data_IF_561837455829
#
_entry.id   IF_561837455829
#
_cell.length_a   1.000
_cell.length_b   1.000
_cell.length_c   1.000
_cell.angle_alpha   90.00
_cell.angle_beta   90.00
_cell.angle_gamma   90.00
#
_symmetry.space_group_name_H-M   'P 1'
#
loop_
_entity.id
_entity.type
_entity.pdbx_description
1 polymer ?
#
# COMPACT_ATOMS: atom_id res chain seq x y z
N UNK A 1 26.22 1.10 13.98
CA UNK A 1 24.96 1.87 13.62
C UNK A 1 25.06 3.25 13.90
N UNK A 2 25.54 3.70 12.90
CA UNK A 2 26.17 5.39 12.54
C UNK A 2 25.48 6.50 13.78
N UNK A 3 25.99 7.18 14.00
CA UNK A 3 25.54 7.94 15.06
C UNK A 3 24.32 8.97 14.14
N UNK A 4 24.56 9.21 12.63
CA UNK A 4 23.96 10.29 12.21
C UNK A 4 22.63 9.50 11.44
N UNK A 5 22.44 8.27 11.70
CA UNK A 5 21.53 7.68 10.69
C UNK A 5 19.76 7.66 11.26
N UNK A 6 19.94 8.03 12.93
CA UNK A 6 18.98 8.17 13.86
C UNK A 6 18.48 9.59 13.65
N UNK A 7 19.33 10.56 13.47
CA UNK A 7 19.17 11.79 13.72
C UNK A 7 18.33 12.03 11.87
N UNK A 8 18.90 11.73 10.69
CA UNK A 8 18.05 11.50 9.58
C UNK A 8 17.07 10.79 9.51
N UNK A 9 16.67 9.91 10.23
CA UNK A 9 15.38 9.11 10.29
C UNK A 9 14.02 9.82 10.85
N UNK A 10 15.01 10.47 12.14
CA UNK A 10 14.10 11.37 13.10
C UNK A 10 13.30 12.63 12.66
N UNK A 11 14.60 13.30 11.32
CA UNK A 11 14.39 14.30 10.96
C UNK A 11 13.34 14.08 9.66
N UNK A 12 13.18 13.51 9.03
CA UNK A 12 12.64 12.74 7.88
C UNK A 12 10.58 12.34 9.09
N UNK A 13 10.90 11.63 9.53
CA UNK A 13 9.07 11.67 10.50
C UNK A 13 8.86 12.80 10.70
N UNK A 14 9.73 13.64 11.49
CA UNK A 14 9.38 15.20 11.74
C UNK A 14 8.61 16.04 10.69
N UNK A 15 9.60 15.99 9.70
CA UNK A 15 9.27 16.14 8.38
C UNK A 15 7.56 15.95 7.83
N UNK A 16 7.48 14.74 8.10
CA UNK A 16 5.85 14.67 7.84
C UNK A 16 5.19 14.76 8.52
N UNK A 17 5.60 15.27 9.93
CA UNK A 17 4.53 15.59 11.20
C UNK A 17 4.35 17.15 10.97
N UNK A 18 5.06 17.54 9.87
CA UNK A 18 5.20 19.21 9.75
C UNK A 18 5.36 20.11 10.49
N UNK A 19 6.92 19.33 11.42
CA UNK A 19 7.37 20.26 12.15
C UNK A 19 8.51 20.46 12.59
N UNK A 20 8.32 21.28 11.08
CA UNK A 20 9.79 21.85 10.18
C UNK A 20 10.79 22.46 11.00
N UNK A 21 10.78 22.92 12.31
CA UNK A 21 11.72 23.58 13.03
C UNK A 21 12.53 22.38 13.58
N UNK A 22 11.94 21.06 14.08
CA UNK A 22 12.37 20.03 14.79
C UNK A 22 12.97 19.10 14.19
N UNK A 23 13.00 19.23 12.90
CA UNK A 23 13.38 18.52 11.52
C UNK A 23 14.68 19.19 11.19
N UNK A 24 14.41 20.44 10.95
CA UNK A 24 15.64 21.11 10.48
C UNK A 24 17.03 20.63 11.49
N UNK A 25 16.42 21.48 12.83
CA UNK A 25 17.49 21.04 13.82
C UNK A 25 18.17 19.48 13.92
N UNK A 26 17.04 18.42 13.83
CA UNK A 26 17.70 16.86 13.33
C UNK A 26 18.63 17.15 12.15
N UNK A 27 18.30 17.47 11.10
CA UNK A 27 19.00 17.24 9.66
C UNK A 27 20.47 18.41 9.80
N UNK A 28 20.74 19.16 10.79
CA UNK A 28 21.43 20.52 11.03
C UNK A 28 22.79 19.06 11.58
N UNK A 29 22.08 18.42 12.57
CA UNK A 29 22.80 17.58 13.32
C UNK A 29 23.38 16.59 12.59
N UNK A 30 23.26 15.56 11.38
CA UNK A 30 23.80 15.20 10.44
C UNK A 30 25.18 15.88 9.56
N UNK A 31 24.49 16.97 9.19
CA UNK A 31 25.55 17.67 8.82
C UNK A 31 26.77 17.89 10.02
N UNK A 32 26.62 18.03 10.61
CA UNK A 32 27.41 18.76 12.49
C UNK A 32 28.12 17.17 12.41
N UNK A 33 27.80 16.02 12.34
CA UNK A 33 28.20 14.79 12.81
C UNK A 33 29.49 14.35 11.34
N UNK A 34 29.18 14.55 10.13
CA UNK A 34 29.77 14.09 9.37
C UNK A 34 29.80 15.74 8.28
N UNK A 35 30.74 16.63 8.23
CA UNK A 35 30.54 17.79 8.00
C UNK A 35 31.26 17.66 6.43
N UNK A 36 31.73 16.43 6.15
CA UNK A 36 32.04 16.18 4.78
C UNK A 36 31.55 14.64 4.07
N UNK A 37 30.12 14.05 4.65
CA UNK A 37 29.49 13.62 4.11
C UNK A 37 29.12 13.59 3.26
N UNK A 38 28.92 12.91 2.13
CA UNK A 38 28.70 12.83 0.18
C UNK A 38 26.97 12.24 0.47
N UNK A 39 26.33 12.90 1.24
CA UNK A 39 25.17 12.69 1.24
C UNK A 39 23.85 13.81 0.61
N UNK A 40 24.17 14.16 -0.46
CA UNK A 40 23.20 15.27 -0.94
C UNK A 40 22.08 15.38 -0.48
N UNK A 41 20.97 14.25 0.00
CA UNK A 41 19.76 14.12 0.48
C UNK A 41 19.69 15.38 1.77
N UNK A 42 20.81 14.99 2.58
CA UNK A 42 20.96 16.26 3.87
C UNK A 42 21.20 17.21 3.32
N UNK A 43 21.53 17.79 2.93
CA UNK A 43 22.07 19.09 2.37
C UNK A 43 20.14 19.37 1.67
N UNK A 44 20.35 18.73 1.20
CA UNK A 44 18.45 18.43 0.07
C UNK A 44 17.28 18.61 1.58
N UNK A 45 17.38 18.10 2.49
CA UNK A 45 16.47 18.03 3.31
C UNK A 45 16.44 19.49 4.56
N UNK A 46 17.75 20.06 4.61
CA UNK A 46 18.16 20.82 5.61
C UNK A 46 17.67 22.68 4.30
N UNK A 47 17.75 22.49 3.09
CA UNK A 47 17.46 23.48 2.39
C UNK A 47 15.70 23.46 2.37
N UNK A 48 15.05 22.05 1.80
CA UNK A 48 13.46 22.13 2.40
C UNK A 48 13.10 22.70 3.19
N UNK A 49 13.75 22.10 4.43
CA UNK A 49 13.11 22.87 6.13
C UNK A 49 12.95 24.32 5.83
N UNK A 50 14.42 25.10 5.32
CA UNK A 50 14.51 25.98 5.92
C UNK A 50 13.52 27.21 4.43
N UNK A 51 13.33 26.88 3.67
CA UNK A 51 12.23 26.96 2.72
C UNK A 51 10.64 26.72 3.33
N UNK A 52 10.47 25.69 3.74
CA UNK A 52 8.88 25.64 4.68
C UNK A 52 9.02 26.48 5.86
N UNK A 53 10.09 26.88 6.24
CA UNK A 53 10.18 28.42 7.42
C UNK A 53 9.75 28.92 6.74
N UNK A 54 9.68 29.77 5.17
CA UNK A 54 10.16 30.89 4.68
C UNK A 54 11.12 31.56 4.96
N UNK A 55 12.30 30.88 4.64
CA UNK A 55 13.83 31.90 4.98
C UNK A 55 14.81 31.40 3.87
N UNK A 56 14.61 31.91 2.91
CA UNK A 56 14.74 31.62 1.34
C UNK A 56 16.51 31.43 1.10
N UNK A 57 17.11 33.12 2.18
CA UNK A 57 18.37 33.20 2.18
C UNK A 57 19.19 32.39 2.72
N UNK A 58 18.94 31.34 3.58
CA UNK A 58 19.40 30.27 4.35
C UNK A 58 18.97 29.12 3.54
N UNK A 59 18.18 29.24 3.09
CA UNK A 59 17.81 27.79 1.93
C UNK A 59 19.07 27.31 1.13
N UNK A 60 19.13 28.34 0.45
CA UNK A 60 19.63 28.65 -0.83
C UNK A 60 21.00 27.70 -0.57
N UNK A 61 22.59 28.60 -0.20
CA UNK A 61 23.38 27.55 0.04
C UNK A 61 23.35 25.87 0.04
N UNK A 62 22.82 25.57 0.64
CA UNK A 62 22.32 23.98 1.41
C UNK A 62 21.67 23.51 -0.24
N UNK A 63 20.64 23.89 -0.67
CA UNK A 63 20.34 23.09 -1.89
C UNK A 63 21.43 23.43 -3.20
N UNK A 64 22.08 23.83 -3.42
CA UNK A 64 23.41 24.62 -4.18
C UNK A 64 24.50 23.35 -3.78
N UNK A 65 24.47 23.39 -2.52
CA UNK A 65 25.68 22.09 -2.30
C UNK A 65 25.18 20.93 -2.22
N UNK A 66 23.34 20.79 -2.65
CA UNK A 66 22.78 19.43 -2.21
C UNK A 66 22.96 18.84 -4.23
N UNK A 67 22.79 20.21 -4.73
CA UNK A 67 22.90 20.19 -6.33
C UNK A 67 24.18 19.54 -6.86
N UNK A 68 25.36 20.24 -6.27
CA UNK A 68 27.17 19.93 -6.89
C UNK A 68 26.78 18.31 -6.20
N UNK A 69 26.64 17.71 -4.46
CA UNK A 69 26.97 16.25 -4.66
C UNK A 69 26.14 15.19 -5.64
N UNK A 70 25.08 15.85 -5.99
CA UNK A 70 24.09 14.57 -6.85
C UNK A 70 25.23 14.87 -8.21
N UNK A 71 25.53 16.10 -8.97
CA UNK A 71 26.55 16.45 -10.04
C UNK A 71 27.90 15.30 -9.75
N UNK A 72 28.18 15.54 -9.01
CA UNK A 72 29.34 14.36 -8.90
C UNK A 72 29.02 13.08 -8.22
N UNK A 73 27.94 12.68 -7.64
CA UNK A 73 27.42 11.03 -7.86
C UNK A 73 27.02 10.98 -9.25
N UNK A 74 26.09 11.45 -9.97
CA UNK A 74 25.83 11.46 -11.63
C UNK A 74 27.16 10.98 -12.33
N UNK A 75 28.37 11.75 -12.25
CA UNK A 75 29.17 11.65 -13.01
C UNK A 75 30.16 10.84 -12.84
N UNK A 76 30.10 9.86 -10.98
CA UNK A 76 30.74 8.86 -11.02
C UNK A 76 30.67 7.49 -11.30
N UNK A 77 28.90 7.48 -10.81
CA UNK A 77 28.37 6.23 -12.06
C UNK A 77 28.34 6.30 -13.11
N UNK A 78 28.52 7.24 -14.22
CA UNK A 78 28.64 7.32 -15.65
C UNK A 78 30.25 7.04 -15.55
N UNK A 79 30.93 7.65 -14.82
CA UNK A 79 32.27 6.72 -15.26
C UNK A 79 32.75 5.71 -14.55
N UNK A 80 31.94 4.66 -13.68
CA UNK A 80 32.20 3.26 -13.07
C UNK A 80 31.51 2.70 -14.57
N UNK A 81 30.97 2.89 -15.33
CA UNK A 81 30.23 1.81 -15.87
C UNK A 81 30.66 2.12 -18.07
N UNK A 82 32.29 3.06 -17.74
CA UNK A 82 32.67 3.36 -19.28
C UNK A 82 33.97 2.20 -19.29
N UNK A 83 33.95 1.33 -19.91
CA UNK A 83 35.61 0.24 -20.27
C UNK A 83 36.36 1.59 -20.61
N UNK A 84 36.59 2.70 -21.09
CA UNK A 84 37.08 3.56 -21.99
C UNK A 84 38.45 4.36 -21.29
N UNK A 85 38.59 4.28 -20.06
CA UNK A 85 39.07 5.77 -19.71
C UNK A 85 40.91 4.54 -19.50
N UNK A 86 41.32 3.93 -19.45
CA UNK A 86 42.66 3.41 -19.75
C UNK A 86 43.60 4.54 -20.16
N UNK A 87 43.06 5.55 -21.49
CA UNK A 87 44.20 6.02 -22.64
C UNK A 87 43.76 7.18 -22.88
N UNK A 88 43.12 8.89 -21.95
CA UNK A 88 42.84 10.15 -22.55
C UNK A 88 43.01 11.36 -21.36
N UNK A 89 44.09 11.51 -21.71
CA UNK A 89 44.68 12.77 -20.64
C UNK A 89 43.46 14.10 -20.43
N UNK A 90 42.93 14.21 -21.28
CA UNK A 90 41.58 15.16 -21.41
C UNK A 90 40.57 14.86 -20.42
N UNK A 91 40.44 13.39 -20.37
CA UNK A 91 38.98 13.21 -19.36
C UNK A 91 39.82 13.83 -17.80
N UNK A 92 41.29 13.80 -17.11
CA UNK A 92 41.82 14.29 -16.45
C UNK A 92 41.86 15.24 -15.57
N UNK A 93 41.48 16.53 -16.62
CA UNK A 93 41.11 17.70 -16.39
C UNK A 93 39.98 18.13 -15.79
N UNK A 94 38.98 17.53 -15.95
CA UNK A 94 37.30 17.54 -15.60
C UNK A 94 37.35 16.43 -14.53
N UNK A 95 38.32 15.39 -14.14
CA UNK A 95 38.07 14.47 -12.98
C UNK A 95 39.09 15.76 -11.90
N UNK A 96 40.16 16.21 -12.23
CA UNK A 96 40.71 16.83 -11.31
C UNK A 96 40.34 18.27 -10.79
N UNK A 97 39.12 18.81 -11.51
CA UNK A 97 38.41 20.02 -11.50
C UNK A 97 37.63 19.34 -10.32
N UNK A 98 36.70 18.14 -9.82
CA UNK A 98 36.35 17.83 -9.37
C UNK A 98 36.02 17.10 -8.12
N UNK A 99 38.11 16.61 -8.28
CA UNK A 99 38.73 15.66 -7.40
C UNK A 99 39.26 17.02 -6.08
N UNK A 100 39.40 17.79 -6.41
CA UNK A 100 39.97 19.07 -5.54
C UNK A 100 38.93 18.93 -3.97
N UNK A 101 37.77 18.51 -4.14
CA UNK A 101 37.12 18.08 -3.05
C UNK A 101 36.93 16.91 -2.53
N UNK A 102 37.46 15.53 -3.21
CA UNK A 102 37.28 14.58 -2.88
C UNK A 102 38.79 13.97 -2.65
N UNK A 103 38.79 12.70 -1.65
CA UNK A 103 39.93 12.01 -1.28
C UNK A 103 39.62 10.59 -1.30
N UNK A 104 40.50 10.05 -1.82
CA UNK A 104 40.80 8.59 -2.16
C UNK A 104 40.04 8.05 -1.59
N UNK A 105 40.03 8.19 -0.10
CA UNK A 105 40.04 7.00 0.62
C UNK A 105 38.51 7.01 1.46
N UNK A 106 37.80 7.67 1.14
CA UNK A 106 36.08 7.90 1.58
C UNK A 106 35.48 6.53 1.19
N UNK A 107 34.70 5.93 1.82
CA UNK A 107 33.33 5.04 1.86
C UNK A 107 32.43 5.51 0.59
N UNK A 108 32.71 5.44 -0.71
CA UNK A 108 31.38 5.27 -1.08
C UNK A 108 30.35 4.61 -1.27
N UNK A 109 29.48 5.07 -0.74
CA UNK A 109 27.82 4.25 -0.62
C UNK A 109 27.73 3.47 -1.42
N UNK A 110 27.42 1.97 -1.58
CA UNK A 110 27.12 1.53 -2.80
C UNK A 110 25.88 1.73 -3.03
N UNK A 111 25.93 2.72 -4.38
CA UNK A 111 24.82 3.34 -4.50
C UNK A 111 23.90 2.04 -4.99
N UNK A 112 23.67 1.03 -5.66
CA UNK A 112 22.83 -0.13 -5.77
C UNK A 112 22.77 -0.97 -4.61
N UNK A 113 23.54 -1.00 -3.71
CA UNK A 113 23.05 -1.40 -2.16
C UNK A 113 21.44 -0.33 -1.59
N UNK A 114 21.40 0.89 -2.37
CA UNK A 114 20.66 1.94 -1.11
C UNK A 114 19.94 2.54 -2.19
N UNK A 115 20.34 2.50 -3.51
CA UNK A 115 19.20 3.26 -4.47
C UNK A 115 18.29 2.39 -5.65
N UNK A 116 18.92 0.84 -5.66
CA UNK A 116 18.83 -0.03 -6.85
C UNK A 116 19.33 0.03 -7.88
N UNK A 117 18.49 -0.57 -9.04
CA UNK A 117 19.24 -1.23 -10.39
C UNK A 117 19.33 0.42 -10.90
N UNK A 118 19.09 1.50 -11.07
CA UNK A 118 19.23 2.50 -11.91
C UNK A 118 19.04 3.84 -11.02
N UNK A 119 20.60 4.01 -10.17
CA UNK A 119 20.97 5.27 -8.81
C UNK A 119 21.10 6.38 -9.44
N UNK A 120 21.30 6.55 -10.96
CA UNK A 120 21.19 7.57 -11.58
C UNK A 120 20.30 8.54 -11.36
N UNK A 121 18.88 7.83 -12.03
CA UNK A 121 17.94 8.30 -11.70
C UNK A 121 16.98 8.96 -10.84
N UNK A 122 17.70 8.35 -9.88
CA UNK A 122 17.42 8.40 -8.61
C UNK A 122 18.05 10.00 -8.07
N UNK A 123 19.24 10.49 -8.40
CA UNK A 123 19.96 11.43 -8.47
C UNK A 123 19.66 12.81 -9.36
N UNK A 124 19.39 12.34 -10.39
CA UNK A 124 18.37 13.27 -11.48
C UNK A 124 17.25 13.98 -10.79
N UNK A 125 16.39 13.01 -9.99
CA UNK A 125 15.32 13.32 -9.43
C UNK A 125 15.65 14.60 -8.06
N UNK A 126 16.15 13.84 -7.06
CA UNK A 126 16.49 14.75 -6.22
C UNK A 126 17.13 16.11 -6.57
N UNK A 127 17.92 16.29 -7.59
CA UNK A 127 18.68 17.11 -8.21
C UNK A 127 17.54 17.98 -8.85
N UNK A 128 16.39 17.64 -9.37
CA UNK A 128 15.41 18.55 -10.02
C UNK A 128 14.99 19.37 -9.23
N UNK A 129 14.32 17.87 -7.82
CA UNK A 129 13.63 19.00 -6.50
C UNK A 129 14.28 19.94 -6.29
N UNK A 130 15.97 19.95 -5.95
CA UNK A 130 16.43 21.00 -5.40
C UNK A 130 16.08 22.55 -6.84
N UNK A 131 15.99 22.14 -7.82
CA UNK A 131 15.80 23.19 -8.68
C UNK A 131 14.35 24.22 -9.12
N UNK A 132 13.39 22.85 -7.78
CA UNK A 132 12.12 23.40 -7.92
C UNK A 132 12.09 24.59 -7.15
N UNK A 133 12.39 23.80 -5.79
CA UNK A 133 12.54 24.56 -5.05
C UNK A 133 13.49 26.15 -4.99
N UNK A 134 14.56 26.11 -5.57
CA UNK A 134 14.63 27.16 -5.83
C UNK A 134 14.44 27.83 -7.14
N UNK A 135 13.18 27.51 -7.87
CA UNK A 135 12.17 28.04 -8.68
C UNK A 135 12.84 28.62 -9.93
N UNK A 136 13.55 27.29 -10.22
CA UNK A 136 14.57 27.39 -11.44
C UNK A 136 14.45 26.43 -12.64
N UNK A 137 13.00 26.78 -12.80
CA UNK A 137 12.37 26.00 -14.15
C UNK A 137 13.05 25.09 -15.43
N UNK A 138 13.78 26.03 -16.01
CA UNK A 138 14.25 24.92 -16.86
C UNK A 138 15.14 24.05 -16.36
N UNK A 139 16.27 23.65 -15.84
CA UNK A 139 17.36 22.96 -15.23
C UNK A 139 16.27 21.66 -14.42
N UNK A 140 15.06 22.38 -13.44
CA UNK A 140 14.24 21.51 -13.00
C UNK A 140 13.09 20.14 -14.01
N UNK A 141 13.04 21.01 -15.02
CA UNK A 141 12.33 20.14 -16.32
C UNK A 141 13.33 19.15 -16.90
N UNK A 142 14.48 19.78 -17.11
CA UNK A 142 15.66 19.26 -17.68
C UNK A 142 15.73 17.75 -16.96
N UNK A 143 16.31 17.81 -15.85
CA UNK A 143 17.00 16.98 -14.88
C UNK A 143 15.61 15.79 -14.29
N UNK A 144 14.32 16.32 -14.06
CA UNK A 144 12.90 15.91 -14.05
C UNK A 144 12.82 14.55 -15.33
N UNK A 145 12.79 15.40 -16.90
CA UNK A 145 12.73 14.53 -18.22
C UNK A 145 13.79 13.04 -18.15
N UNK A 146 15.14 14.07 -17.70
CA UNK A 146 16.10 12.77 -18.06
C UNK A 146 15.89 11.50 -16.62
N UNK A 147 15.39 12.03 -15.69
CA UNK A 147 15.14 10.72 -14.33
C UNK A 147 14.08 9.83 -15.22
N UNK A 148 12.58 10.53 -15.49
CA UNK A 148 11.92 9.74 -16.22
C UNK A 148 12.28 9.27 -17.37
N UNK A 149 13.37 9.65 -18.13
CA UNK A 149 13.53 8.67 -19.34
C UNK A 149 14.38 7.20 -19.21
N UNK A 150 14.82 7.27 -17.58
CA UNK A 150 15.65 5.91 -16.77
C UNK A 150 15.04 5.74 -16.50
N UNK A 151 14.27 6.16 -15.64
CA UNK A 151 13.22 5.53 -14.57
C UNK A 151 11.46 5.87 -14.68
N UNK A 152 11.11 5.55 -15.28
CA UNK A 152 9.43 6.28 -15.32
C UNK A 152 8.71 6.23 -14.30
N UNK A 153 9.40 5.61 -13.53
CA UNK A 153 8.75 5.69 -11.97
C UNK A 153 8.86 6.86 -11.28
N UNK A 154 9.74 8.03 -11.55
CA UNK A 154 9.55 8.98 -11.59
C UNK A 154 8.79 10.22 -11.33
N UNK A 155 8.11 9.83 -12.44
CA UNK A 155 6.59 10.76 -13.10
C UNK A 155 5.63 10.23 -11.93
N UNK A 156 6.17 9.61 -10.88
CA UNK A 156 4.63 9.11 -10.14
C UNK A 156 4.94 10.46 -9.02
N UNK A 157 6.54 10.03 -8.45
CA UNK A 157 7.13 10.47 -7.52
C UNK A 157 6.61 11.74 -7.67
N UNK A 158 7.02 12.54 -8.72
CA UNK A 158 6.85 13.87 -8.92
C UNK A 158 5.04 14.29 -9.15
N UNK A 159 4.75 13.65 -9.59
CA UNK A 159 3.22 13.76 -9.00
C UNK A 159 2.71 14.33 -7.83
N UNK A 160 3.60 13.58 -7.00
CA UNK A 160 2.99 13.99 -5.47
C UNK A 160 3.76 14.21 -4.48
N UNK A 161 5.30 14.84 -5.08
CA UNK A 161 6.48 15.21 -3.85
C UNK A 161 6.11 16.60 -3.62
N UNK A 162 6.51 17.18 -2.39
CA UNK A 162 5.68 18.37 -1.62
C UNK A 162 6.66 19.44 -2.35
N UNK A 163 8.27 18.70 -3.02
CA UNK A 163 8.84 19.75 -2.98
C UNK A 163 9.01 20.44 -4.37
N UNK A 164 8.31 19.86 -5.09
CA UNK A 164 7.59 20.45 -6.35
C UNK A 164 6.24 21.32 -6.78
N UNK A 165 5.17 21.20 -5.56
CA UNK A 165 3.92 21.57 -5.97
C UNK A 165 4.10 22.67 -6.32
N UNK A 166 4.60 23.81 -6.30
CA UNK A 166 4.73 25.00 -7.38
C UNK A 166 4.91 24.65 -8.61
N UNK A 167 4.89 23.62 -8.88
CA UNK A 167 5.09 23.42 -10.75
C UNK A 167 3.74 22.62 -10.95
N UNK A 168 3.22 21.89 -10.09
CA UNK A 168 2.01 21.03 -10.34
C UNK A 168 0.87 21.51 -11.23
N UNK A 169 0.76 22.98 -11.45
CA UNK A 169 -0.14 23.65 -12.03
C UNK A 169 0.75 23.73 -13.38
N UNK A 170 1.66 24.00 -13.62
CA UNK A 170 2.57 24.31 -14.69
C UNK A 170 2.61 23.26 -16.01
N UNK A 171 1.58 23.75 -17.21
CA UNK A 171 1.67 22.78 -18.07
C UNK A 171 2.95 22.34 -18.97
N UNK A 172 4.18 22.75 -18.78
CA UNK A 172 5.41 22.33 -19.05
C UNK A 172 5.41 20.58 -18.30
N UNK A 173 5.17 21.02 -16.96
CA UNK A 173 5.10 19.77 -16.02
C UNK A 173 3.93 18.91 -16.24
N UNK A 174 3.26 19.49 -16.57
CA UNK A 174 2.04 18.59 -16.74
C UNK A 174 2.44 17.74 -17.56
N UNK A 175 2.67 18.32 -19.57
CA UNK A 175 2.77 17.53 -20.47
C UNK A 175 4.17 16.58 -20.63
N UNK A 176 5.04 17.04 -19.23
CA UNK A 176 6.46 16.22 -19.04
C UNK A 176 5.81 14.62 -18.24
N UNK A 177 4.94 14.84 -17.37
CA UNK A 177 4.68 14.03 -16.37
C UNK A 177 3.47 13.16 -16.72
N UNK A 178 2.41 13.94 -17.06
CA UNK A 178 1.01 12.96 -17.21
C UNK A 178 0.50 11.84 -17.92
N UNK A 179 1.47 12.03 -19.21
CA UNK A 179 1.53 10.97 -20.13
C UNK A 179 2.42 9.71 -19.55
N UNK A 180 2.99 9.78 -18.89
CA UNK A 180 3.90 8.43 -18.07
C UNK A 180 3.02 8.58 -17.14
N UNK A 181 2.82 8.87 -16.13
CA UNK A 181 1.85 9.00 -14.95
C UNK A 181 0.08 8.02 -15.41
N UNK A 182 -0.47 8.18 -16.67
CA UNK A 182 -1.38 7.60 -17.28
C UNK A 182 -0.94 6.10 -17.41
N UNK A 183 0.22 5.85 -17.99
CA UNK A 183 0.70 4.79 -18.70
C UNK A 183 0.89 3.84 -17.36
N UNK A 184 1.83 3.89 -16.49
CA UNK A 184 1.95 4.00 -15.11
C UNK A 184 1.22 3.54 -14.31
N UNK A 185 0.25 4.45 -13.74
CA UNK A 185 -1.06 4.21 -13.36
C UNK A 185 -1.68 3.04 -13.95
N UNK A 186 -1.46 2.24 -14.72
CA UNK A 186 -2.08 1.28 -15.70
C UNK A 186 -2.03 -0.19 -14.55
N UNK A 187 -3.04 -0.82 -14.47
CA UNK A 187 -3.17 -2.43 -13.93
C UNK A 187 -2.38 -3.30 -14.29
N UNK A 188 -1.85 -2.94 -15.83
CA UNK A 188 -0.60 -3.68 -16.84
C UNK A 188 0.39 -3.47 -16.00
N UNK A 189 0.97 -2.51 -15.31
CA UNK A 189 2.09 -2.26 -15.20
C UNK A 189 3.19 -2.49 -14.32
N UNK A 190 3.98 -3.82 -14.76
CA UNK A 190 4.81 -5.31 -13.86
C UNK A 190 4.94 -4.57 -12.25
N UNK A 191 5.20 -3.73 -11.82
CA UNK A 191 5.54 -3.73 -10.60
C UNK A 191 4.53 -2.78 -9.68
N UNK A 192 3.26 -1.83 -10.40
CA UNK A 192 2.32 -1.37 -9.74
C UNK A 192 0.98 -3.03 -9.48
N UNK A 193 1.18 -3.43 -10.72
CA UNK A 193 -0.28 -4.24 -10.47
C UNK A 193 -0.01 -5.39 -9.27
N UNK A 194 0.90 -5.82 -9.00
CA UNK A 194 0.44 -6.57 -7.28
C UNK A 194 0.15 -5.32 -6.18
N UNK A 195 0.63 -4.02 -6.26
CA UNK A 195 -0.23 -2.70 -5.72
C UNK A 195 -1.72 -2.29 -5.85
N UNK A 196 -1.59 -2.55 -7.43
CA UNK A 196 -3.29 -2.41 -7.60
C UNK A 196 -4.37 -3.62 -7.20
N UNK A 197 -3.57 -4.89 -7.28
CA UNK A 197 -4.60 -6.04 -6.85
C UNK A 197 -4.90 -6.24 -5.56
N UNK A 198 -3.70 -5.88 -4.67
CA UNK A 198 -3.77 -5.96 -2.93
C UNK A 198 -4.69 -4.58 -3.28
N UNK A 199 -4.97 -3.24 -3.79
CA UNK A 199 -5.90 -2.56 -3.29
C UNK A 199 -7.22 -2.65 -3.47
N UNK A 200 -7.72 -3.17 -4.99
CA UNK A 200 -8.96 -3.60 -5.74
C UNK A 200 -9.67 -4.46 -4.67
N UNK A 201 -8.52 -6.13 -4.35
CA UNK A 201 -8.65 -6.90 -3.61
C UNK A 201 -9.74 -6.88 -2.34
N UNK A 202 -9.08 -5.95 -1.16
CA UNK A 202 -9.38 -5.34 0.43
C UNK A 202 -10.74 -4.14 0.03
N UNK A 203 -10.62 -3.32 -1.07
CA UNK A 203 -12.10 -2.70 -1.85
C UNK A 203 -13.41 -4.06 -2.27
N UNK A 204 -13.08 -4.63 -3.12
CA UNK A 204 -13.81 -5.92 -3.50
C UNK A 204 -14.57 -6.90 -2.50
N UNK A 205 -13.56 -6.78 -1.71
CA UNK A 205 -14.10 -7.57 -0.36
C UNK A 205 -15.31 -7.39 0.50
N UNK A 206 -14.71 -5.55 0.58
CA UNK A 206 -15.88 -4.69 1.07
C UNK A 206 -16.06 -4.57 2.49
N UNK A 207 -15.80 -5.00 3.44
CA UNK A 207 -15.66 -5.21 4.90
C UNK A 207 -15.49 -4.33 5.18
N UNK A 208 -14.06 -3.55 5.33
CA UNK A 208 -13.17 -2.59 6.11
C UNK A 208 -13.14 -1.43 5.32
N UNK A 209 -13.19 -0.06 6.22
CA UNK A 209 -13.01 1.65 5.77
C UNK A 209 -11.86 1.58 4.62
N UNK A 210 -11.50 1.60 3.35
CA UNK A 210 -10.61 1.34 2.73
C UNK A 210 -9.47 2.70 3.67
N UNK A 211 -9.80 4.13 4.99
CA UNK A 211 -9.26 4.50 5.58
C UNK A 211 -7.87 3.59 6.74
N UNK A 212 -8.88 2.67 6.95
CA UNK A 212 -8.42 1.94 8.26
C UNK A 212 -7.76 0.83 7.36
N UNK A 213 -7.80 0.19 6.24
CA UNK A 213 -6.42 -0.64 5.55
C UNK A 213 -5.35 -0.19 5.00
N UNK A 214 -5.41 1.04 4.70
CA UNK A 214 -4.05 1.72 4.11
C UNK A 214 -2.98 1.87 4.97
N UNK A 215 -2.48 1.80 5.98
CA UNK A 215 -1.52 1.83 6.78
C UNK A 215 -1.14 0.38 6.75
N UNK A 216 -1.31 -0.74 6.46
CA UNK A 216 -1.71 -1.87 5.80
C UNK A 216 -1.06 -2.65 4.93
N UNK A 217 -1.86 -1.93 3.74
CA UNK A 217 -1.02 -1.67 2.40
C UNK A 217 0.24 -1.47 2.58
N UNK A 218 0.73 0.49 3.23
CA UNK A 218 1.55 0.93 3.21
C UNK A 218 2.92 -0.05 3.79
N UNK A 219 2.71 -0.90 5.08
CA UNK A 219 3.34 -1.42 5.64
C UNK A 219 3.69 -2.74 4.75
N UNK A 220 2.72 -3.30 4.12
CA UNK A 220 2.93 -4.27 3.13
C UNK A 220 3.86 -4.14 2.29
N UNK A 221 3.62 -3.17 1.44
CA UNK A 221 4.97 -2.40 0.47
C UNK A 221 5.92 -2.45 0.92
N UNK A 222 6.25 -1.48 2.11
CA UNK A 222 7.34 -0.94 2.48
C UNK A 222 8.49 -2.42 3.11
N UNK A 223 7.40 -3.27 3.63
CA UNK A 223 8.21 -4.99 3.91
C UNK A 223 8.93 -5.39 2.76
N UNK A 224 8.17 -4.82 1.35
CA UNK A 224 8.46 -5.41 -0.10
C UNK A 224 9.66 -4.91 -0.01
N UNK A 225 10.60 -5.63 -0.19
CA UNK A 225 12.28 -4.83 -1.26
C UNK A 225 11.76 -4.52 -2.22
N UNK A 226 10.56 -3.60 -2.68
CA UNK A 226 10.63 -2.68 -3.90
C UNK A 226 12.01 -2.19 -4.38
N UNK A 227 11.69 -2.31 -5.78
CA UNK A 227 12.96 -1.47 -6.90
C UNK A 227 13.04 0.46 -6.20
N UNK A 228 11.99 0.45 -5.75
CA UNK A 228 11.93 1.85 -4.99
C UNK A 228 10.62 1.63 -3.92
N UNK A 229 10.85 2.73 -2.83
CA UNK A 229 9.76 3.67 -2.17
C UNK A 229 8.84 3.77 -2.76
N UNK A 230 7.41 3.22 -2.59
CA UNK A 230 6.00 3.95 -2.94
C UNK A 230 5.60 4.75 -2.29
N UNK A 231 5.31 6.24 -2.71
CA UNK A 231 4.42 6.98 -1.57
C UNK A 231 3.19 6.79 -1.36
N UNK A 232 3.39 6.90 0.13
CA UNK A 232 2.53 6.45 0.98
C UNK A 232 0.90 7.78 0.29
N UNK A 233 1.14 8.35 -0.02
CA UNK A 233 -0.15 9.59 -0.94
C UNK A 233 -0.20 8.83 -2.08
N UNK A 234 0.46 8.21 -3.06
CA UNK A 234 0.17 7.61 -4.34
C UNK A 234 -0.87 6.23 -3.42
N UNK A 235 -0.65 5.59 -2.93
CA UNK A 235 -1.63 4.36 -2.02
C UNK A 235 -2.82 5.05 -1.76
N UNK A 236 -2.64 5.79 -0.96
CA UNK A 236 -3.90 6.55 -0.52
C UNK A 236 -4.72 7.45 -1.53
N UNK A 237 -4.46 8.09 -2.03
CA UNK A 237 -5.17 8.49 -3.83
C UNK A 237 -5.63 7.35 -4.51
N UNK A 238 -4.95 5.96 -4.56
CA UNK A 238 -5.46 5.00 -5.64
C UNK A 238 -6.48 4.42 -5.09
N UNK A 239 -6.30 4.44 -3.91
CA UNK A 239 -7.34 3.30 -3.00
C UNK A 239 -8.33 3.85 -2.69
N UNK A 240 -8.38 5.81 -2.72
CA UNK A 240 -9.47 6.10 -2.67
C UNK A 240 -10.69 6.27 -3.61
N UNK A 241 -9.39 6.39 -4.86
CA UNK A 241 -9.98 6.46 -6.12
C UNK A 241 -10.97 5.12 -6.56
N UNK A 242 -10.15 3.65 -6.59
CA UNK A 242 -10.85 2.55 -6.86
C UNK A 242 -12.03 2.88 -5.99
N UNK A 243 -12.04 2.69 -4.74
CA UNK A 243 -13.06 3.27 -3.84
C UNK A 243 -14.48 3.89 -4.34
N UNK A 244 -14.29 4.80 -4.37
CA UNK A 244 -15.23 5.79 -5.31
C UNK A 244 -15.93 5.06 -6.45
N UNK A 245 -14.74 4.87 -7.28
CA UNK A 245 -14.99 4.19 -8.51
C UNK A 245 -16.00 2.53 -7.73
N UNK A 246 -15.74 2.17 -7.71
CA UNK A 246 -16.86 0.75 -6.73
C UNK A 246 -17.95 1.11 -6.03
N UNK A 247 -18.09 2.28 -5.60
CA UNK A 247 -18.97 2.75 -4.59
C UNK A 247 -20.48 3.51 -5.84
N UNK A 248 -19.54 4.13 -6.48
CA UNK A 248 -20.38 4.66 -8.04
C UNK A 248 -21.19 3.20 -8.32
N UNK A 249 -20.15 2.34 -8.84
CA UNK A 249 -20.97 0.50 -9.75
C UNK A 249 -21.90 0.56 -8.71
N UNK A 250 -21.64 0.42 -7.39
CA UNK A 250 -22.37 -0.44 -6.39
C UNK A 250 -23.71 0.18 -6.41
N UNK A 251 -24.00 1.83 -6.72
CA UNK A 251 -25.22 2.43 -6.97
C UNK A 251 -26.11 1.76 -7.99
N UNK A 252 -25.54 1.15 -9.15
CA UNK A 252 -26.17 0.70 -10.48
C UNK A 252 -26.32 -0.87 -10.17
N UNK A 253 -26.16 -1.23 -9.60
CA UNK A 253 -26.98 -2.84 -8.45
C UNK A 253 -28.50 -2.74 -8.41
N UNK A 254 -29.12 -3.72 -9.46
CA UNK A 254 -30.35 -3.76 -9.39
C UNK A 254 -30.77 -4.54 -8.20
N UNK A 255 -32.12 -4.73 -7.31
CA UNK A 255 -32.38 -5.38 -6.07
C UNK A 255 -31.77 -5.66 -4.73
N UNK A 256 -32.18 -6.76 -4.35
CA UNK A 256 -30.76 -7.29 -2.72
C UNK A 256 -30.21 -7.94 -3.70
N UNK A 257 -28.79 -7.74 -3.14
CA UNK A 257 -27.15 -8.40 -3.41
C UNK A 257 -27.44 -10.11 -2.97
N UNK A 258 -26.79 -10.84 -3.44
CA UNK A 258 -26.73 -12.32 -2.73
C UNK A 258 -25.91 -11.78 -1.70
N UNK A 259 -25.04 -11.36 -1.35
CA UNK A 259 -24.26 -10.89 -0.28
C UNK A 259 -25.36 -10.45 1.24
N UNK A 260 -26.14 -9.22 0.41
CA UNK A 260 -27.44 -9.20 1.97
C UNK A 260 -28.14 -10.55 1.93
N UNK A 261 -28.79 -10.98 1.06
CA UNK A 261 -30.00 -12.28 1.36
C UNK A 261 -28.87 -13.15 1.95
N UNK A 262 -27.57 -13.51 2.39
CA UNK A 262 -27.14 -14.32 2.73
C UNK A 262 -26.41 -13.83 4.36
N UNK A 263 -26.61 -12.95 4.62
CA UNK A 263 -26.63 -12.35 5.94
C UNK A 263 -28.22 -12.35 6.81
N UNK A 264 -28.95 -12.60 5.90
CA UNK A 264 -30.26 -12.58 6.29
C UNK A 264 -30.44 -14.26 6.82
N UNK A 265 -29.99 -15.01 6.05
CA UNK A 265 -30.06 -16.49 6.05
C UNK A 265 -29.17 -16.66 7.42
N UNK A 266 -27.80 -15.92 7.64
CA UNK A 266 -27.04 -16.27 8.62
C UNK A 266 -27.44 -16.22 10.17
N UNK A 267 -28.10 -14.59 9.96
CA UNK A 267 -29.04 -13.91 11.15
C UNK A 267 -30.04 -14.98 11.68
N UNK A 268 -30.62 -15.78 10.04
CA UNK A 268 -32.09 -16.44 10.88
C UNK A 268 -31.22 -17.78 11.57
N UNK A 269 -30.33 -18.57 11.08
CA UNK A 269 -29.42 -19.37 11.88
C UNK A 269 -29.27 -19.18 13.00
N UNK A 270 -28.20 -18.15 13.29
CA UNK A 270 -28.21 -17.65 14.58
C UNK A 270 -29.41 -17.82 15.42
N UNK A 271 -30.51 -17.16 15.05
CA UNK A 271 -31.89 -16.98 15.96
C UNK A 271 -32.19 -18.76 15.89
N UNK A 272 -32.08 -19.60 15.11
CA UNK A 272 -31.80 -21.11 15.00
C UNK A 272 -31.14 -22.01 16.04
N UNK A 273 -30.26 -21.12 16.51
CA UNK A 273 -29.23 -22.14 17.65
C UNK A 273 -28.00 -22.41 16.37
N UNK A 274 -27.54 -22.11 15.60
CA UNK A 274 -26.77 -21.91 14.96
C UNK A 274 -25.98 -20.82 15.00
N UNK A 275 -24.39 -20.85 14.94
CA UNK A 275 -23.68 -19.99 15.20
C UNK A 275 -22.94 -19.57 13.74
N UNK A 276 -23.39 -18.23 12.63
CA UNK A 276 -22.93 -17.98 11.74
C UNK A 276 -22.55 -16.81 11.36
N UNK A 277 -21.01 -17.19 11.11
CA UNK A 277 -19.73 -16.18 11.33
C UNK A 277 -19.86 -15.59 9.71
N UNK A 278 -19.29 -14.43 9.37
CA UNK A 278 -18.94 -13.93 8.16
C UNK A 278 -17.74 -13.77 8.21
N UNK A 279 -16.98 -14.51 6.99
CA UNK A 279 -15.65 -14.49 6.81
C UNK A 279 -14.60 -14.55 7.83
N UNK A 280 -15.28 -15.23 9.20
CA UNK A 280 -13.78 -15.76 10.36
C UNK A 280 -12.69 -16.84 9.49
N UNK A 281 -11.25 -15.99 9.98
CA UNK A 281 -10.49 -16.26 9.40
C UNK A 281 -10.53 -16.19 7.80
N UNK A 282 -8.74 -16.89 7.49
CA UNK A 282 -8.59 -17.03 5.73
C UNK A 282 -8.57 -17.97 5.75
N UNK A 283 -8.09 -19.61 6.10
CA UNK A 283 -8.32 -20.68 5.84
C UNK A 283 -10.01 -21.07 6.52
N UNK A 284 -9.95 -22.33 6.68
CA UNK A 284 -10.85 -23.42 6.99
C UNK A 284 -10.74 -23.29 8.48
N UNK A 285 -9.14 -23.77 8.53
CA UNK A 285 -8.84 -24.09 9.77
C UNK A 285 -8.63 -22.58 10.89
N UNK A 286 -8.35 -21.55 10.48
CA UNK A 286 -8.63 -20.35 11.19
C UNK A 286 -9.65 -19.90 11.41
N UNK A 287 -10.86 -20.42 10.58
CA UNK A 287 -12.01 -19.99 10.98
C UNK A 287 -13.15 -20.52 11.72
N UNK A 288 -12.33 -21.85 11.98
CA UNK A 288 -12.83 -22.97 13.05
C UNK A 288 -12.68 -22.26 13.99
N UNK A 289 -10.77 -21.91 14.41
CA UNK A 289 -10.58 -21.24 15.63
C UNK A 289 -10.72 -20.17 15.63
N UNK A 290 -11.43 -19.61 15.52
CA UNK A 290 -11.97 -18.45 15.21
C UNK A 290 -13.71 -18.36 15.72
N UNK A 291 -14.09 -19.12 15.27
CA UNK A 291 -15.57 -19.87 16.19
C UNK A 291 -15.60 -20.03 17.22
N UNK A 292 -14.57 -21.26 17.28
CA UNK A 292 -14.40 -21.50 18.90
C UNK A 292 -14.18 -20.22 19.84
N UNK A 293 -13.18 -19.77 19.12
CA UNK A 293 -12.79 -17.91 20.00
C UNK A 293 -14.23 -17.59 20.81
N UNK A 294 -15.10 -17.29 19.33
CA UNK A 294 -16.46 -15.65 19.52
C UNK A 294 -17.50 -17.07 20.64
N UNK A 295 -17.35 -18.47 20.60
CA UNK A 295 -18.52 -19.25 21.53
C UNK A 295 -18.01 -19.65 22.62
N UNK A 296 -16.54 -19.29 23.13
CA UNK A 296 -15.64 -18.81 24.55
C UNK A 296 -16.43 -17.40 25.12
N UNK A 297 -16.46 -16.64 24.01
CA UNK A 297 -17.15 -15.20 24.73
C UNK A 297 -18.49 -14.85 24.78
N UNK A 298 -19.09 -15.87 24.31
CA UNK A 298 -20.68 -15.90 24.57
C UNK A 298 -20.74 -16.71 25.99
N UNK A 299 -20.67 -16.39 27.00
CA UNK A 299 -19.90 -16.83 28.54
C UNK A 299 -21.59 -16.95 29.20
N UNK A 300 -22.78 -16.43 27.88
CA UNK A 300 -24.37 -16.32 29.31
C UNK A 300 -25.34 -17.91 28.79
N UNK A 301 -25.00 -18.43 27.11
CA UNK A 301 -25.59 -19.45 26.91
C UNK A 301 -25.34 -20.33 25.71
N UNK A 302 -23.83 -21.32 26.17
CA UNK A 302 -23.46 -22.03 25.08
C UNK A 302 -24.35 -23.54 24.63
N UNK A 303 -25.28 -23.79 25.91
CA UNK A 303 -26.29 -24.80 25.35
C UNK A 303 -27.02 -24.28 24.60
N UNK A 304 -27.47 -23.25 23.88
CA UNK A 304 -28.08 -22.51 22.51
C UNK A 304 -27.66 -22.73 21.50
N UNK A 305 -26.00 -23.42 21.24
CA UNK A 305 -25.34 -23.01 20.31
C UNK A 305 -25.24 -24.50 20.03
N UNK A 306 -26.02 -24.82 18.80
CA UNK A 306 -25.74 -26.39 18.41
C UNK A 306 -24.96 -26.65 17.41
N UNK A 307 -24.77 -25.61 16.02
CA UNK A 307 -23.47 -25.50 15.47
C UNK A 307 -23.45 -24.81 14.81
N UNK A 308 -22.37 -24.78 14.03
CA UNK A 308 -21.87 -23.61 13.64
C UNK A 308 -21.65 -23.51 11.82
N UNK A 309 -21.93 -22.23 11.04
CA UNK A 309 -21.50 -22.12 9.65
C UNK A 309 -20.74 -21.06 9.67
N UNK A 310 -19.68 -20.94 8.31
CA UNK A 310 -18.90 -20.42 8.26
C UNK A 310 -18.76 -20.06 6.19
N UNK A 311 -18.30 -19.07 5.81
CA UNK A 311 -17.09 -18.69 4.68
C UNK A 311 -15.91 -18.22 5.07
N UNK A 312 -14.85 -18.65 4.71
CA UNK A 312 -13.34 -18.01 5.00
C UNK A 312 -13.42 -16.63 3.78
N UNK A 313 -11.95 -16.08 4.48
CA UNK A 313 -11.27 -14.97 3.39
C UNK A 313 -11.46 -15.75 1.66
N UNK A 314 -10.29 -16.78 2.04
CA UNK A 314 -10.00 -17.50 0.65
C UNK A 314 -11.24 -17.84 0.00
N UNK A 315 -12.46 -18.21 0.15
CA UNK A 315 -13.57 -18.47 -0.52
C UNK A 315 -13.72 -17.16 -0.77
N UNK A 316 -13.60 -15.91 -0.54
CA UNK A 316 -14.19 -14.56 -1.02
C UNK A 316 -13.35 -14.24 -2.04
N UNK A 317 -11.87 -14.16 -1.63
CA UNK A 317 -11.27 -14.24 -3.02
C UNK A 317 -11.33 -14.40 -3.86
N UNK A 318 -11.94 -16.11 -4.13
CA UNK A 318 -12.39 -17.34 -5.30
C UNK A 318 -13.08 -16.12 -5.79
N UNK A 319 -14.35 -15.41 -5.15
CA UNK A 319 -15.57 -15.04 -5.61
C UNK A 319 -15.65 -13.75 -6.55
N UNK A 320 -14.49 -13.08 -5.78
CA UNK A 320 -14.14 -11.46 -6.18
C UNK A 320 -13.81 -11.38 -7.59
N UNK A 321 -12.96 -12.42 -8.38
CA UNK A 321 -12.57 -12.40 -9.40
C UNK A 321 -13.36 -13.10 -10.86
N UNK A 322 -13.39 -14.91 -10.23
CA UNK A 322 -13.58 -15.50 -11.20
C UNK A 322 -14.71 -17.05 -10.45
N UNK A 323 -14.76 -17.00 -9.53
CA UNK A 323 -15.76 -17.72 -9.19
C UNK A 323 -17.31 -17.60 -8.99
N UNK A 324 -18.37 -18.45 -9.13
CA UNK A 324 -19.49 -18.42 -8.95
C UNK A 324 -19.77 -19.32 -7.42
N UNK A 325 -19.34 -19.85 -6.91
CA UNK A 325 -19.43 -20.35 -5.97
C UNK A 325 -18.97 -20.61 -4.56
N UNK A 326 -20.05 -19.81 -3.79
CA UNK A 326 -20.19 -19.98 -2.58
C UNK A 326 -19.76 -20.82 -1.44
N UNK A 327 -18.70 -21.56 -0.94
CA UNK A 327 -18.34 -22.49 -0.03
C UNK A 327 -18.63 -22.40 1.22
N UNK A 328 -19.50 -23.13 2.09
CA UNK A 328 -20.12 -23.09 2.81
C UNK A 328 -19.27 -23.80 3.99
N UNK A 329 -18.50 -23.53 4.83
CA UNK A 329 -18.23 -24.54 6.25
C UNK A 329 -19.38 -24.49 7.36
N UNK A 330 -19.48 -26.04 7.65
CA UNK A 330 -20.23 -26.38 8.73
C UNK A 330 -19.77 -26.88 9.89
N UNK A 331 -20.44 -27.47 10.74
CA UNK A 331 -20.49 -28.54 11.67
C UNK A 331 -21.42 -27.87 13.19
N UNK A 332 -21.22 -29.59 13.76
CA UNK A 332 -21.90 -30.10 14.96
C UNK A 332 -20.87 -29.10 16.14
N UNK A 333 -21.53 -28.66 17.31
CA UNK A 333 -20.31 -28.71 18.09
C UNK A 333 -20.16 -29.68 19.01
N UNK A 334 -20.65 -30.37 19.04
CA UNK A 334 -20.62 -31.78 19.73
C UNK A 334 -19.91 -32.48 18.89
N UNK A 335 -18.60 -33.32 19.55
CA UNK A 335 -17.61 -33.72 19.17
C UNK A 335 -17.74 -35.38 18.23
N UNK A 336 -18.01 -35.77 17.38
CA UNK A 336 -17.81 -37.06 16.68
C UNK A 336 -19.56 -37.57 16.59
N UNK A 337 -20.38 -35.75 16.41
CA UNK A 337 -21.81 -36.55 15.77
C UNK A 337 -22.27 -36.46 14.56
N UNK A 338 -21.84 -37.37 14.02
CA UNK A 338 -21.94 -36.98 12.62
C UNK A 338 -23.67 -37.15 11.77
N UNK A 339 -24.50 -37.00 12.91
CA UNK A 339 -26.11 -37.16 11.82
C UNK A 339 -26.64 -36.19 12.74
N UNK A 340 -25.61 -35.56 14.28
CA UNK A 340 -26.21 -34.45 14.27
C UNK A 340 -25.77 -33.35 13.08
N UNK A 341 -24.42 -33.05 12.88
CA UNK A 341 -23.57 -32.21 11.92
C UNK A 341 -24.34 -32.33 10.26
N UNK A 342 -24.83 -33.74 9.89
CA UNK A 342 -25.64 -33.63 8.66
C UNK A 342 -26.90 -33.32 9.08
N UNK A 343 -27.67 -33.34 10.46
CA UNK A 343 -29.13 -31.95 10.58
C UNK A 343 -28.50 -30.43 10.54
N UNK A 344 -27.29 -30.58 11.15
CA UNK A 344 -26.99 -28.72 10.96
C UNK A 344 -27.14 -28.72 9.36
N UNK A 345 -26.29 -29.15 8.39
CA UNK A 345 -25.83 -28.79 7.16
C UNK A 345 -27.40 -29.06 6.77
N UNK A 346 -28.45 -30.11 6.72
CA UNK A 346 -29.71 -30.03 6.09
C UNK A 346 -30.28 -28.41 6.75
N UNK A 347 -30.75 -28.10 7.68
CA UNK A 347 -31.41 -26.86 8.63
C UNK A 347 -30.46 -26.06 7.81
N UNK A 348 -28.95 -25.49 7.18
CA UNK A 348 -28.65 -24.40 6.24
C UNK A 348 -28.98 -24.44 4.79
N UNK A 349 -29.20 -25.74 4.15
CA UNK A 349 -29.38 -25.61 2.88
C UNK A 349 -30.66 -25.59 2.84
N UNK A 350 -31.62 -25.98 3.98
CA UNK A 350 -33.31 -25.14 3.70
C UNK A 350 -33.45 -23.92 3.89
N UNK A 351 -32.64 -23.10 4.49
CA UNK A 351 -32.77 -21.96 4.99
C UNK A 351 -31.93 -21.00 3.79
N UNK A 352 -31.32 -21.16 3.20
CA UNK A 352 -30.29 -20.71 2.31
C UNK A 352 -31.87 -20.93 0.98
N UNK A 353 -32.02 -22.33 0.37
CA UNK A 353 -33.12 -22.73 -0.56
C UNK A 353 -34.50 -21.65 -0.44
N UNK A 354 -35.05 -21.72 0.82
CA UNK A 354 -36.05 -20.44 1.53
C UNK A 354 -36.09 -19.01 0.75
N UNK A 355 -34.64 -18.90 0.78
CA UNK A 355 -33.54 -17.60 0.28
C UNK A 355 -33.61 -17.51 -1.17
N UNK A 356 -34.07 -18.39 -1.90
CA UNK A 356 -33.59 -18.81 -2.92
C UNK A 356 -32.28 -18.26 -3.82
N UNK A 357 -31.37 -19.21 -3.05
CA UNK A 357 -30.28 -19.71 -3.32
C UNK A 357 -29.88 -21.17 -4.31
N UNK A 358 -29.34 -21.09 -5.32
CA UNK A 358 -29.30 -22.56 -5.51
C UNK A 358 -27.75 -23.23 -5.42
N UNK A 359 -28.14 -24.85 -4.21
CA UNK A 359 -27.52 -24.90 -3.24
C UNK A 359 -27.05 -26.74 -3.75
N UNK A 360 -26.26 -26.68 -4.02
CA UNK A 360 -25.85 -28.36 -4.29
C UNK A 360 -24.88 -28.62 -2.73
N UNK A 361 -25.16 -29.62 -2.31
CA UNK A 361 -24.61 -30.30 -0.58
C UNK A 361 -24.66 -31.91 -1.21
N UNK A 362 -23.60 -32.95 -0.43
CA UNK A 362 -23.64 -34.04 -0.98
C UNK A 362 -24.16 -34.78 0.10
N UNK A 363 -24.58 -34.38 1.54
CA UNK A 363 -25.58 -34.42 2.40
C UNK A 363 -24.33 -35.22 3.20
N UNK A 364 -22.66 -35.11 3.55
CA UNK A 364 -22.54 -35.39 4.10
C UNK A 364 -21.45 -34.59 4.83
N UNK A 365 -21.00 -34.91 6.30
CA UNK A 365 -20.27 -33.86 7.04
C UNK A 365 -18.89 -33.27 6.57
N UNK A 366 -17.82 -33.83 6.08
CA UNK A 366 -16.67 -33.53 5.07
C UNK A 366 -17.11 -32.97 4.22
N UNK A 367 -18.53 -32.67 3.47
CA UNK A 367 -18.39 -31.91 2.53
C UNK A 367 -19.23 -30.72 2.84
N UNK A 368 -18.23 -29.48 1.91
CA UNK A 368 -19.25 -28.18 2.14
C UNK A 368 -20.28 -28.14 1.30
N UNK A 369 -20.80 -26.92 1.91
CA UNK A 369 -22.45 -26.79 1.20
C UNK A 369 -21.93 -25.97 0.26
N UNK A 370 -22.40 -25.99 -1.20
CA UNK A 370 -21.98 -25.33 -2.54
C UNK A 370 -23.14 -24.44 -2.69
N UNK A 371 -23.41 -22.88 -2.93
CA UNK A 371 -24.09 -22.05 -3.13
C UNK A 371 -23.78 -21.57 -4.74
N UNK A 372 -24.28 -22.12 -5.56
CA UNK A 372 -24.30 -22.13 -6.87
C UNK A 372 -24.48 -20.62 -7.36
N UNK A 373 -24.00 -20.12 -8.63
CA UNK A 373 -24.37 -18.80 -9.02
C UNK A 373 -24.00 -17.38 -8.00
N UNK A 374 -23.08 -17.58 -6.93
CA UNK A 374 -23.16 -16.56 -5.94
C UNK A 374 -22.30 -15.68 -6.79
N UNK A 375 -22.93 -14.20 -6.48
CA UNK A 375 -22.30 -13.00 -6.87
C UNK A 375 -22.20 -12.72 -5.73
N UNK A 376 -20.91 -11.92 -5.86
CA UNK A 376 -20.23 -10.93 -4.70
C UNK A 376 -20.10 -9.79 -4.98
N UNK A 377 -21.25 -8.85 -4.20
CA UNK A 377 -21.45 -7.91 -4.28
C UNK A 377 -21.52 -7.13 -2.96
N UNK A 378 -20.92 -6.42 -2.57
CA UNK A 378 -20.35 -5.89 -1.35
C UNK A 378 -19.15 -4.48 -1.49
N UNK A 379 -19.65 -3.57 -0.82
CA UNK A 379 -19.07 -2.33 -0.72
C UNK A 379 -19.07 -1.90 0.82
N UNK A 380 -17.88 -1.26 1.34
CA UNK A 380 -18.08 -0.86 2.72
C UNK A 380 -19.03 0.54 2.47
N UNK A 381 -19.60 1.00 3.55
CA UNK A 381 -20.54 2.26 3.25
C UNK A 381 -20.19 2.69 5.02
N UNK A 382 -20.30 2.09 5.88
CA UNK A 382 -19.80 3.19 7.46
C UNK A 382 -19.89 2.03 7.89
N UNK A 383 -19.64 2.26 9.38
CA UNK A 383 -19.53 1.70 10.21
C UNK A 383 -20.87 0.80 11.39
N UNK A 384 -21.89 1.13 10.62
CA UNK A 384 -23.27 0.98 10.68
C UNK A 384 -23.13 -0.17 9.65
N UNK A 385 -23.33 -0.75 8.51
CA UNK A 385 -23.10 -1.19 7.62
C UNK A 385 -21.96 -2.68 8.12
N UNK A 386 -20.63 -2.12 9.02
CA UNK A 386 -19.84 -2.94 9.48
C UNK A 386 -20.20 -3.92 10.46
N UNK A 387 -20.88 -3.17 11.51
CA UNK A 387 -21.75 -4.03 12.25
C UNK A 387 -22.57 -5.23 11.97
N UNK A 388 -23.42 -5.59 10.43
CA UNK A 388 -23.53 -6.28 10.44
C UNK A 388 -23.04 -7.64 10.04
N UNK A 389 -21.91 -7.27 9.43
CA UNK A 389 -20.74 -8.42 9.41
C UNK A 389 -19.84 -9.04 10.54
N UNK A 390 -19.78 -8.10 11.31
CA UNK A 390 -18.81 -8.47 12.77
C UNK A 390 -19.39 -9.65 13.23
N UNK A 391 -18.86 -10.40 14.05
CA UNK A 391 -18.95 -11.16 14.79
C UNK A 391 -19.73 -10.64 15.81
N UNK A 392 -19.51 -9.60 16.02
CA UNK A 392 -20.11 -9.25 17.48
C UNK A 392 -21.83 -9.20 17.35
N UNK A 393 -22.66 -9.07 16.13
CA UNK A 393 -23.85 -9.08 16.05
C UNK A 393 -24.16 -10.38 16.28
N UNK A 394 -23.81 -11.85 16.49
CA UNK A 394 -24.05 -13.07 16.70
C UNK A 394 -24.76 -12.57 18.28
N UNK A 395 -24.19 -11.94 19.02
CA UNK A 395 -24.04 -11.98 20.80
C UNK A 395 -25.93 -11.54 20.77
N UNK A 396 -26.39 -10.80 20.18
CA UNK A 396 -27.81 -10.18 19.65
C UNK A 396 -28.44 -10.52 19.18
N UNK A 397 -28.41 -12.08 18.52
CA UNK A 397 -29.23 -12.75 17.75
C UNK A 397 -29.48 -14.10 18.54
N UNK A 398 -28.77 -14.82 19.85
CA UNK A 398 -28.87 -15.34 20.45
C UNK A 398 -30.19 -15.00 21.60
#
# INVERSE_FOLDING_TARGET
MEHWTNYYNEGISLKEAKRFEESLVQHLKVLAIEPELKMPEAWHNVGAAYLRLNRLNEAIPYLRKAITLYDQLIYQLHYSQSDEWENSEENEAGFKQSENAWLDDDPVIDPEEFYGDEPVAYYLFWKSCCFALLNEKEPFLKNLAQSIAKDDWYALEASTEEDIVAFHEDPDFRDLIDPVVVRINSPDHPYLYDIFDRIEKRILIGFEDPEEFIPDIIYEVNEQQWKAPVPTSWIRKTTMQLYTSHLAKSKEWSGETDVKRLAEVFNTLCKDGILALHRPGYTRENAIEEVFSVMEDMVLSPELIKGFCFYCGENVDKLIYSDSTLHIGFNSILIDDSDFAIAIGTTIVERLREKGFMVEWEGTMESCICVLQFRWKKVFISDEDQQLWDHWRVFDLF
#
